data_IF_853410312428
#
_entry.id   IF_853410312428
#
_cell.length_a   1.000
_cell.length_b   1.000
_cell.length_c   1.000
_cell.angle_alpha   90.00
_cell.angle_beta   90.00
_cell.angle_gamma   90.00
#
_symmetry.space_group_name_H-M   'P 1'
#
loop_
_entity.id
_entity.type
_entity.pdbx_description
1 polymer ?
#
# COMPACT_ATOMS: atom_id res chain seq x y z
N UNK A 1 4.27 14.68 -13.71
CA UNK A 1 4.68 14.65 -12.36
C UNK A 1 3.22 15.62 -12.11
N UNK A 2 2.55 14.72 -11.45
CA UNK A 2 1.12 15.57 -10.88
C UNK A 2 1.66 15.22 -9.30
N UNK A 3 1.62 16.43 -8.61
CA UNK A 3 2.06 17.02 -7.08
C UNK A 3 0.14 16.32 -6.48
N UNK A 4 0.27 15.29 -6.11
CA UNK A 4 -1.35 15.53 -5.62
C UNK A 4 -1.96 16.23 -4.43
N UNK A 5 -0.98 17.02 -4.00
CA UNK A 5 -1.20 18.12 -2.90
C UNK A 5 -1.91 18.86 -2.91
N UNK A 6 -1.67 19.58 -4.04
CA UNK A 6 -2.68 20.79 -4.00
C UNK A 6 -4.00 20.87 -4.02
N UNK A 7 -4.53 20.28 -3.77
CA UNK A 7 -5.98 19.73 -4.00
C UNK A 7 -6.68 19.42 -2.37
N UNK A 8 -5.40 18.90 -1.62
CA UNK A 8 -5.54 18.22 -0.63
C UNK A 8 -6.30 18.92 0.27
N UNK A 9 -7.67 18.32 1.21
CA UNK A 9 -8.45 19.05 2.01
C UNK A 9 -8.14 19.34 2.79
N UNK A 10 -8.13 20.19 4.44
CA UNK A 10 -7.60 20.54 5.02
C UNK A 10 -7.72 19.63 6.74
N UNK A 11 -6.90 19.21 7.04
CA UNK A 11 -6.65 17.77 7.95
C UNK A 11 -7.26 18.62 9.09
N UNK A 12 -7.34 18.04 9.89
CA UNK A 12 -7.65 18.11 11.49
C UNK A 12 -6.07 18.23 11.97
N UNK A 13 -6.21 20.12 12.53
CA UNK A 13 -5.14 20.15 13.09
C UNK A 13 -4.36 18.84 14.32
N UNK A 14 -4.70 18.46 15.11
CA UNK A 14 -3.89 17.75 15.85
C UNK A 14 -3.36 16.27 15.17
N UNK A 15 -4.19 16.06 14.12
CA UNK A 15 -3.64 14.67 13.70
C UNK A 15 -2.00 15.07 12.24
N UNK A 16 -2.25 16.54 12.00
CA UNK A 16 -1.48 17.36 10.97
C UNK A 16 -0.36 17.06 11.85
N UNK A 17 -0.28 18.04 12.81
CA UNK A 17 0.93 18.24 13.77
C UNK A 17 1.38 17.20 14.37
N UNK A 18 0.78 15.84 14.88
CA UNK A 18 1.35 14.70 15.17
C UNK A 18 1.91 14.09 13.96
N UNK A 19 1.71 14.26 13.01
CA UNK A 19 2.16 13.37 11.82
C UNK A 19 3.11 14.23 11.55
N UNK A 20 3.32 15.54 11.25
CA UNK A 20 4.42 16.33 10.84
C UNK A 20 5.76 16.18 11.65
N UNK A 21 5.63 16.23 12.87
CA UNK A 21 6.10 16.08 14.05
C UNK A 21 7.01 14.92 14.02
N UNK A 22 6.71 13.98 13.70
CA UNK A 22 6.89 12.69 13.33
C UNK A 22 8.04 12.03 12.47
N UNK A 23 7.41 13.04 11.03
CA UNK A 23 8.27 12.98 9.57
C UNK A 23 9.55 14.17 9.90
N UNK A 24 9.45 14.82 10.60
CA UNK A 24 10.61 15.69 10.89
C UNK A 24 12.12 15.29 11.49
N UNK A 25 11.96 14.27 11.92
CA UNK A 25 12.69 13.18 12.33
C UNK A 25 13.49 12.43 11.31
N UNK A 26 12.80 12.19 10.29
CA UNK A 26 13.53 11.40 9.01
C UNK A 26 13.39 12.57 7.75
N UNK A 27 12.95 13.59 7.77
CA UNK A 27 12.74 14.22 6.13
C UNK A 27 13.27 15.35 7.07
N UNK A 28 14.31 16.02 5.51
CA UNK A 28 14.49 17.44 5.48
C UNK A 28 12.85 18.34 5.72
N UNK A 29 13.57 19.47 6.29
CA UNK A 29 12.18 20.23 6.38
C UNK A 29 11.91 21.08 5.46
N UNK A 30 12.56 21.06 4.65
CA UNK A 30 11.45 21.56 3.50
C UNK A 30 10.58 20.28 2.24
N UNK A 31 11.05 19.40 2.25
CA UNK A 31 9.65 18.34 1.78
C UNK A 31 8.76 17.23 3.11
N UNK A 32 8.53 17.97 4.48
CA UNK A 32 8.26 17.25 4.69
C UNK A 32 6.50 17.67 4.63
N UNK A 33 5.97 18.62 3.93
CA UNK A 33 4.56 18.18 3.99
C UNK A 33 4.45 17.79 2.47
N UNK A 34 5.28 17.55 1.37
CA UNK A 34 5.10 17.01 0.06
C UNK A 34 6.25 16.00 -0.34
N UNK A 35 6.48 15.09 1.03
CA UNK A 35 7.57 14.12 0.86
C UNK A 35 7.17 12.56 -0.26
N UNK A 36 5.16 12.18 0.75
CA UNK A 36 5.04 11.20 0.57
C UNK A 36 3.77 11.49 -0.58
N UNK A 37 4.05 12.66 -1.21
CA UNK A 37 3.16 12.99 -2.50
C UNK A 37 4.26 13.36 -3.82
N UNK A 38 5.80 13.43 -3.05
CA UNK A 38 6.63 13.67 -4.46
C UNK A 38 7.06 12.33 -4.99
N UNK A 39 7.01 12.42 -6.48
CA UNK A 39 7.06 10.98 -6.94
C UNK A 39 7.99 11.28 -8.54
N UNK A 40 8.59 12.16 -8.13
CA UNK A 40 9.41 12.86 -9.36
C UNK A 40 10.78 11.75 -10.14
N UNK A 41 11.18 11.09 -9.12
CA UNK A 41 11.63 10.35 -9.73
C UNK A 41 12.14 8.85 -10.03
N UNK A 42 11.91 8.33 -11.39
CA UNK A 42 11.85 7.39 -11.78
C UNK A 42 12.92 6.67 -11.82
N UNK A 43 13.19 5.02 -11.21
CA UNK A 43 14.23 4.27 -11.09
C UNK A 43 13.96 2.93 -11.65
N UNK A 44 14.00 2.47 -12.85
CA UNK A 44 13.53 1.32 -13.11
C UNK A 44 14.42 0.37 -11.95
N UNK A 45 16.02 0.24 -11.66
CA UNK A 45 16.50 -0.49 -11.43
C UNK A 45 16.17 -1.25 -9.71
N UNK A 46 15.51 -0.38 -9.28
CA UNK A 46 15.05 -0.26 -7.92
C UNK A 46 13.61 -0.98 -7.77
N UNK A 47 12.87 -0.60 -9.05
CA UNK A 47 11.43 -1.61 -9.02
C UNK A 47 11.91 -2.84 -9.36
N UNK A 48 12.77 -2.89 -10.54
CA UNK A 48 13.47 -4.91 -10.24
C UNK A 48 13.83 -5.06 -9.25
N UNK A 49 14.72 -4.66 -8.82
CA UNK A 49 15.52 -5.40 -7.17
C UNK A 49 14.39 -5.49 -6.64
N UNK A 50 13.23 -4.70 -6.37
CA UNK A 50 12.23 -5.00 -5.43
C UNK A 50 11.50 -6.30 -6.07
N UNK A 51 10.91 -6.43 -7.15
CA UNK A 51 10.37 -7.47 -7.82
C UNK A 51 11.00 -8.86 -7.83
N UNK A 52 12.32 -8.57 -8.09
CA UNK A 52 13.34 -10.02 -7.78
C UNK A 52 13.13 -10.57 -6.46
N UNK A 53 13.01 -9.96 -5.21
CA UNK A 53 12.60 -10.51 -3.86
C UNK A 53 11.36 -10.96 -3.96
N UNK A 54 10.05 -10.82 -4.55
CA UNK A 54 8.67 -11.41 -4.90
C UNK A 54 8.77 -12.75 -4.75
N UNK A 55 9.84 -13.63 -4.51
CA UNK A 55 9.57 -15.13 -5.13
C UNK A 55 8.61 -16.19 -3.92
N UNK A 56 8.22 -16.85 -4.18
CA UNK A 56 7.45 -18.00 -3.46
C UNK A 56 8.57 -18.44 -2.22
N UNK A 57 10.07 -18.66 -2.26
CA UNK A 57 10.94 -18.63 -1.35
C UNK A 57 10.92 -17.65 -0.18
N UNK A 58 10.76 -16.50 -0.85
CA UNK A 58 10.99 -15.49 0.01
C UNK A 58 9.31 -15.25 1.04
N UNK A 59 8.39 -15.53 0.66
CA UNK A 59 7.18 -15.45 1.20
C UNK A 59 6.82 -15.78 3.04
N UNK A 60 6.20 -15.00 3.43
CA UNK A 60 5.48 -15.62 4.59
C UNK A 60 4.11 -15.43 4.33
N UNK A 61 3.05 -16.68 5.04
CA UNK A 61 1.48 -16.35 4.72
C UNK A 61 0.88 -16.39 5.61
N UNK A 62 -0.43 -16.09 6.12
CA UNK A 62 -1.06 -15.92 7.44
C UNK A 62 -2.59 -16.58 6.88
N UNK A 63 -3.18 -17.65 7.32
CA UNK A 63 -4.37 -17.82 7.46
C UNK A 63 -5.25 -17.82 8.54
N UNK A 64 -6.03 -16.49 8.48
CA UNK A 64 -6.76 -16.66 9.50
C UNK A 64 -8.15 -17.28 9.43
N UNK A 65 -8.59 -17.85 9.57
CA UNK A 65 -10.20 -18.87 9.81
C UNK A 65 -10.69 -18.98 10.98
N UNK A 66 -11.97 -18.87 11.66
CA UNK A 66 -13.32 -19.59 12.93
C UNK A 66 -12.14 -20.71 12.38
N UNK A 67 -12.47 -21.44 11.45
CA UNK A 67 -11.96 -23.25 11.74
C UNK A 67 -10.89 -22.99 12.03
N UNK A 68 -9.78 -22.58 12.67
CA UNK A 68 -8.43 -23.05 13.32
C UNK A 68 -9.02 -22.93 14.75
N UNK A 69 -10.19 -22.16 15.16
CA UNK A 69 -10.13 -22.02 16.73
C UNK A 69 -10.05 -23.03 17.50
N UNK A 70 -9.16 -23.12 18.61
CA UNK A 70 -9.78 -24.21 19.63
C UNK A 70 -9.06 -25.52 18.96
N UNK A 71 -8.00 -26.20 18.00
CA UNK A 71 -7.44 -26.73 17.37
C UNK A 71 -6.00 -26.93 18.54
N UNK A 72 -6.24 -28.39 18.76
CA UNK A 72 -5.37 -28.80 20.07
C UNK A 72 -3.12 -28.34 19.60
N UNK A 73 -3.55 -27.85 18.28
CA UNK A 73 -2.18 -28.08 17.86
C UNK A 73 -1.49 -26.15 18.04
N UNK A 74 -2.72 -25.53 18.26
CA UNK A 74 -2.65 -24.19 18.68
C UNK A 74 -1.65 -23.90 19.60
N UNK A 75 -0.88 -22.57 19.66
CA UNK A 75 0.47 -22.19 20.66
C UNK A 75 -0.66 -20.96 20.92
N UNK A 76 -0.43 -20.69 22.11
CA UNK A 76 -1.30 -18.86 22.38
C UNK A 76 -0.10 -18.06 22.66
N UNK A 77 -0.06 -16.75 21.71
CA UNK A 77 1.05 -15.74 22.00
C UNK A 77 0.45 -15.28 23.40
N UNK A 78 1.52 -14.38 23.73
CA UNK A 78 2.16 -14.40 25.52
C UNK A 78 1.17 -13.55 25.84
N UNK A 79 1.08 -12.12 25.31
CA UNK A 79 0.22 -11.52 26.09
C UNK A 79 -0.85 -11.11 25.12
N UNK A 80 -1.99 -11.38 24.52
CA UNK A 80 -3.19 -11.16 23.58
C UNK A 80 -3.82 -12.39 23.92
N UNK A 81 -2.79 -13.77 23.70
CA UNK A 81 -3.69 -14.99 24.20
C UNK A 81 -3.92 -15.33 22.51
N UNK A 82 -3.62 -14.72 21.50
CA UNK A 82 -4.05 -15.02 20.10
C UNK A 82 -3.40 -16.27 20.16
N UNK A 83 -4.43 -17.41 19.60
CA UNK A 83 -4.15 -18.30 19.13
C UNK A 83 -3.90 -18.51 17.55
N UNK A 84 -3.07 -19.17 17.34
CA UNK A 84 -2.46 -19.60 15.81
C UNK A 84 -1.61 -20.59 15.99
N UNK A 85 -1.04 -21.17 14.87
CA UNK A 85 -0.17 -22.51 14.45
C UNK A 85 0.61 -21.52 13.36
N UNK A 86 2.47 -22.22 13.71
CA UNK A 86 3.16 -22.30 12.06
C UNK A 86 3.61 -23.57 11.94
N UNK A 87 3.68 -23.23 10.64
CA UNK A 87 4.56 -24.76 9.97
C UNK A 87 5.35 -24.17 8.60
N UNK A 88 5.95 -25.03 7.99
CA UNK A 88 7.09 -24.63 7.24
C UNK A 88 5.56 -24.79 6.20
N UNK A 89 5.51 -24.20 4.39
CA UNK A 89 4.86 -24.51 3.51
C UNK A 89 5.44 -25.56 2.73
N UNK A 90 4.68 -26.55 2.43
CA UNK A 90 5.11 -27.98 1.40
C UNK A 90 6.13 -27.74 0.17
N UNK A 91 6.87 -28.33 -0.03
CA UNK A 91 7.87 -27.98 -0.78
C UNK A 91 7.12 -28.11 -2.54
N UNK A 92 6.32 -28.75 -2.20
CA UNK A 92 5.06 -29.06 -3.57
C UNK A 92 3.96 -27.64 -4.31
N UNK A 93 3.85 -27.03 -2.79
CA UNK A 93 2.74 -26.20 -2.94
C UNK A 93 3.67 -24.74 -3.51
N UNK A 94 5.12 -25.14 -3.34
CA UNK A 94 6.00 -23.75 -3.20
C UNK A 94 6.55 -23.90 -4.66
N UNK A 95 7.15 -25.48 -5.01
CA UNK A 95 7.32 -25.66 -6.35
C UNK A 95 6.10 -24.97 -7.42
N UNK A 96 4.68 -24.99 -7.34
CA UNK A 96 3.37 -24.83 -7.97
C UNK A 96 3.56 -23.45 -8.17
N UNK A 97 3.83 -22.61 -6.81
CA UNK A 97 3.71 -21.10 -7.04
C UNK A 97 4.96 -20.85 -7.70
N UNK A 98 5.80 -21.33 -7.86
CA UNK A 98 7.52 -20.86 -8.90
C UNK A 98 6.49 -21.50 -9.89
N UNK A 99 6.25 -22.62 -10.19
CA UNK A 99 5.45 -22.54 -12.00
C UNK A 99 4.56 -21.87 -12.15
N UNK A 100 4.20 -21.40 -11.59
CA UNK A 100 2.92 -20.12 -11.90
C UNK A 100 3.63 -19.11 -13.11
N UNK A 101 4.96 -18.53 -12.80
CA UNK A 101 5.23 -17.86 -14.03
C UNK A 101 5.60 -18.10 -15.20
N UNK A 102 5.73 -19.62 -15.38
CA UNK A 102 5.53 -20.11 -16.47
C UNK A 102 4.44 -20.15 -17.85
N UNK A 103 3.55 -19.80 -16.93
CA UNK A 103 2.07 -19.46 -17.51
C UNK A 103 1.06 -18.28 -16.75
N UNK A 104 1.85 -17.37 -17.20
CA UNK A 104 0.81 -15.95 -17.08
C UNK A 104 -0.68 -16.45 -17.54
N UNK A 105 -1.72 -16.42 -17.03
CA UNK A 105 -3.04 -16.08 -17.58
C UNK A 105 -3.32 -15.25 -18.46
N UNK A 106 -4.01 -15.22 -19.51
CA UNK A 106 -4.45 -14.06 -20.76
C UNK A 106 -5.49 -13.48 -20.19
N UNK A 107 -6.04 -13.31 -18.97
CA UNK A 107 -7.10 -12.72 -17.80
C UNK A 107 -6.29 -11.37 -17.39
N UNK A 108 -4.45 -11.59 -17.05
CA UNK A 108 -3.70 -10.78 -16.57
C UNK A 108 -3.14 -10.09 -17.43
N UNK A 109 -3.70 -8.78 -17.72
CA UNK A 109 -3.06 -7.74 -18.48
C UNK A 109 -2.44 -6.45 -17.52
N UNK A 110 -1.20 -5.31 -17.99
CA UNK A 110 -1.73 -4.26 -17.36
C UNK A 110 -2.65 -2.99 -17.72
N UNK A 111 -2.85 -2.24 -16.26
CA UNK A 111 -4.11 -1.57 -16.68
C UNK A 111 -4.12 -0.65 -17.57
N UNK A 112 -4.81 -0.43 -18.20
CA UNK A 112 -5.08 0.54 -19.60
C UNK A 112 -4.84 2.11 -19.00
N UNK A 113 -4.11 3.30 -20.03
CA UNK A 113 -4.34 4.46 -19.72
C UNK A 113 -5.31 4.65 -18.82
N UNK A 114 -5.43 5.76 -17.52
CA UNK A 114 -6.54 6.23 -16.91
C UNK A 114 -6.90 7.56 -17.49
N UNK A 115 -7.92 7.46 -18.49
CA UNK A 115 -8.92 8.68 -19.08
C UNK A 115 -9.29 9.30 -18.16
N UNK A 116 -9.57 9.16 -16.59
CA UNK A 116 -10.10 9.80 -16.01
C UNK A 116 -9.12 10.66 -14.60
N UNK A 117 -7.88 11.19 -15.05
CA UNK A 117 -6.73 11.75 -14.67
C UNK A 117 -7.22 12.99 -15.28
N UNK A 118 -7.73 14.04 -14.03
CA UNK A 118 -8.41 15.67 -14.49
C UNK A 118 -6.92 16.31 -14.89
N UNK A 119 -7.29 17.31 -15.72
CA UNK A 119 -6.18 18.30 -16.65
C UNK A 119 -7.07 19.80 -16.57
N UNK A 120 -7.66 19.75 -15.67
CA UNK A 120 -8.71 21.13 -15.74
C UNK A 120 -9.18 21.43 -13.77
N UNK A 121 -8.48 22.52 -13.25
CA UNK A 121 -9.27 22.97 -11.94
C UNK A 121 -9.13 24.08 -11.80
N UNK A 122 -9.89 25.05 -12.74
CA UNK A 122 -10.18 26.07 -12.58
C UNK A 122 -11.42 26.32 -11.73
N UNK A 123 -11.31 27.03 -10.60
CA UNK A 123 -12.70 27.29 -9.88
C UNK A 123 -13.77 28.17 -10.64
N UNK A 124 -14.62 27.64 -10.77
CA UNK A 124 -16.02 28.28 -11.17
C UNK A 124 -16.51 29.77 -10.41
N UNK A 125 -17.28 30.73 -10.86
CA UNK A 125 -17.04 31.81 -10.02
C UNK A 125 -18.35 31.70 -9.25
N UNK A 126 -18.44 32.17 -7.92
CA UNK A 126 -19.32 31.76 -7.11
C UNK A 126 -20.90 32.55 -7.49
N UNK A 127 -22.01 31.32 -7.44
CA UNK A 127 -23.20 31.94 -7.62
C UNK A 127 -23.78 33.13 -6.92
N UNK A 128 -24.57 34.07 -7.51
CA UNK A 128 -25.03 35.33 -6.89
C UNK A 128 -26.18 34.36 -5.74
N UNK A 129 -26.00 35.52 -4.50
CA UNK A 129 -26.83 34.70 -3.65
C UNK A 129 -28.55 35.27 -3.82
N UNK A 130 -28.95 34.75 -4.07
CA UNK A 130 -30.43 35.55 -4.00
C UNK A 130 -30.79 36.64 -2.94
N UNK A 131 -30.71 37.74 -2.55
CA UNK A 131 -31.37 38.80 -1.86
C UNK A 131 -32.56 38.17 -1.61
N UNK A 132 -33.21 37.38 -0.28
CA UNK A 132 -34.74 37.16 -0.22
C UNK A 132 -34.82 38.33 1.07
#
# INVERSE_FOLDING_TARGET
>A
MISLNWYSDKESPLNYVTQLSAELHRIPFEDVICVDYKTDIYKPELIEEVIEQMKPENMFCTIVSQSFAGNESNIKEKWYGTEYNYSKIEEDVLAKFSSAIDSVPDFLSLPVENEYIPSKFDLKPREETRLN
#
